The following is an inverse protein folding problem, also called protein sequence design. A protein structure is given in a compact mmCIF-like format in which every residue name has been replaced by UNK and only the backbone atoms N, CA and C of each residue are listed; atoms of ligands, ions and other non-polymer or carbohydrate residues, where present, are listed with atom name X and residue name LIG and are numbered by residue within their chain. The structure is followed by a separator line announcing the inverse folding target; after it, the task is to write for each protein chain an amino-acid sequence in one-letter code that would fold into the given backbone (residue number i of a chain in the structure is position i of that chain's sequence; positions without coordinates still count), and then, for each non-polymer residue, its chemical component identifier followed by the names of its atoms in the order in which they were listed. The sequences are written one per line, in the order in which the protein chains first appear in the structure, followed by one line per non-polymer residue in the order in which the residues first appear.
data_IF_780360339494
#
_entry.id   IF_780360339494
#
_cell.length_a   1.000
_cell.length_b   1.000
_cell.length_c   1.000
_cell.angle_alpha   90.00
_cell.angle_beta   90.00
_cell.angle_gamma   90.00
#
_symmetry.space_group_name_H-M   'P 1'
#
loop_
_entity.id
_entity.type
_entity.pdbx_description
1 polymer ?
#
# COMPACT_ATOMS: atom_id res chain seq x y z
N UNK A 1 14.65 -7.13 -9.34
CA UNK A 1 14.21 -5.80 -10.32
C UNK A 1 15.17 -5.17 -10.64
N UNK A 2 14.43 -4.23 -12.07
CA UNK A 2 15.34 -3.61 -12.83
C UNK A 2 15.94 -2.42 -12.24
N UNK A 3 17.29 -1.92 -11.90
CA UNK A 3 18.16 -1.18 -11.43
C UNK A 3 17.20 -0.03 -12.08
N UNK A 4 17.42 0.42 -13.61
CA UNK A 4 17.35 1.27 -14.00
C UNK A 4 15.65 2.13 -14.46
N UNK A 5 15.02 1.08 -13.69
CA UNK A 5 13.08 1.23 -13.73
C UNK A 5 12.33 1.25 -12.83
N UNK A 6 12.16 2.63 -12.35
CA UNK A 6 11.33 2.39 -11.37
C UNK A 6 9.66 2.39 -11.64
N UNK A 7 9.07 1.24 -10.87
CA UNK A 7 7.99 0.57 -10.79
C UNK A 7 6.75 1.09 -9.71
N UNK A 8 5.76 1.41 -10.40
CA UNK A 8 4.32 2.27 -9.75
C UNK A 8 3.64 1.29 -10.08
N UNK A 9 2.99 0.99 -8.99
CA UNK A 9 2.03 0.22 -9.15
C UNK A 9 0.61 -0.07 -8.18
N UNK A 10 -0.59 0.18 -8.43
CA UNK A 10 -1.90 -0.09 -7.44
C UNK A 10 -2.49 -1.15 -7.29
N UNK A 11 -2.32 -2.21 -5.91
CA UNK A 11 -2.45 -3.21 -6.48
C UNK A 11 -3.63 -3.12 -4.21
N UNK A 12 -4.49 -4.09 -4.36
CA UNK A 12 -4.88 -4.47 -3.69
C UNK A 12 -4.55 -6.23 -3.04
N UNK A 13 -3.58 -6.94 -3.91
CA UNK A 13 -3.60 -8.39 -3.32
C UNK A 13 -2.19 -8.02 -2.93
N UNK A 14 -2.06 -8.54 -1.37
CA UNK A 14 -1.08 -8.85 -0.26
C UNK A 14 0.19 -9.37 -0.78
N UNK A 15 0.73 -10.44 -1.62
CA UNK A 15 1.69 -11.04 -2.18
C UNK A 15 2.10 -9.56 -2.61
N UNK A 16 1.78 -9.18 -3.58
CA UNK A 16 1.92 -8.07 -4.41
C UNK A 16 2.52 -7.02 -3.62
N UNK A 17 1.86 -6.43 -2.29
CA UNK A 17 2.18 -5.44 -1.14
C UNK A 17 3.25 -5.79 -0.60
N UNK A 18 3.56 -6.89 -0.14
CA UNK A 18 4.94 -7.69 0.14
C UNK A 18 6.22 -7.61 -0.32
N UNK A 19 5.75 -7.24 -2.21
CA UNK A 19 6.93 -7.24 -2.82
C UNK A 19 7.36 -5.39 -2.55
N UNK A 20 6.70 -4.90 -2.56
CA UNK A 20 6.68 -3.08 -2.61
C UNK A 20 8.22 -2.50 -1.52
N UNK A 21 8.69 -2.11 -2.00
CA UNK A 21 9.91 -1.44 -1.06
C UNK A 21 9.39 -0.38 -0.22
N UNK A 22 8.40 0.22 -0.42
CA UNK A 22 7.91 1.35 -0.21
C UNK A 22 6.05 1.59 -0.89
N UNK A 23 5.28 1.23 0.44
CA UNK A 23 3.96 0.99 0.45
C UNK A 23 2.72 2.60 0.96
N UNK A 24 1.98 3.11 -0.59
CA UNK A 24 1.28 4.36 -0.03
C UNK A 24 0.17 3.97 -0.20
N UNK A 25 -0.50 4.27 1.40
CA UNK A 25 -2.42 3.92 1.18
C UNK A 25 -2.63 5.28 0.83
N UNK A 26 -4.09 5.38 0.33
CA UNK A 26 -5.28 5.74 -0.18
C UNK A 26 -6.35 5.85 0.39
N UNK A 27 -7.19 6.57 1.35
CA UNK A 27 -8.12 6.33 1.93
C UNK A 27 -9.37 7.37 1.73
N UNK A 28 -10.45 7.26 1.86
CA UNK A 28 -11.36 8.12 1.70
C UNK A 28 -11.94 8.76 2.94
N UNK A 29 -11.67 9.13 4.10
CA UNK A 29 -11.72 10.28 5.43
C UNK A 29 -13.01 10.60 4.95
N UNK A 30 -13.71 11.59 3.82
CA UNK A 30 -14.78 12.31 3.27
C UNK A 30 -15.35 11.74 1.73
N UNK A 31 -16.84 11.46 2.03
CA UNK A 31 -17.22 11.21 0.68
C UNK A 31 -16.66 12.02 -0.24
N UNK A 32 -16.06 10.78 -1.37
CA UNK A 32 -15.61 11.73 -2.53
C UNK A 32 -14.14 12.36 -2.54
N UNK A 33 -13.31 12.08 -0.96
CA UNK A 33 -12.26 13.22 -1.04
C UNK A 33 -10.85 12.39 -0.67
N UNK A 34 -10.02 11.86 -2.15
CA UNK A 34 -9.07 10.58 -1.57
C UNK A 34 -8.03 11.34 -0.65
N UNK A 35 -7.21 10.89 0.30
CA UNK A 35 -6.33 11.10 1.25
C UNK A 35 -4.83 10.34 1.08
N UNK A 36 -3.68 10.86 0.68
CA UNK A 36 -3.14 10.00 1.09
C UNK A 36 -2.30 9.42 2.62
N UNK A 37 -1.73 8.67 3.24
CA UNK A 37 -1.41 8.10 4.49
C UNK A 37 -0.07 6.81 4.24
N UNK A 38 0.71 7.43 5.16
CA UNK A 38 1.84 6.73 5.05
C UNK A 38 1.42 5.30 5.85
N UNK A 39 1.82 3.98 5.26
CA UNK A 39 1.53 2.76 5.76
C UNK A 39 2.80 2.10 6.48
N UNK A 40 2.65 1.87 7.70
CA UNK A 40 3.83 1.00 8.50
C UNK A 40 3.04 -0.45 7.60
N UNK A 41 4.10 -1.28 7.10
CA UNK A 41 3.83 -2.42 6.81
C UNK A 41 3.74 -3.50 7.68
N UNK A 42 4.39 -3.23 8.77
CA UNK A 42 3.86 -4.41 9.66
C UNK A 42 2.63 -4.33 10.66
N UNK A 43 2.22 -3.36 10.67
CA UNK A 43 0.82 -2.21 11.24
C UNK A 43 -0.28 -3.18 9.70
N UNK A 44 0.29 -2.92 8.65
CA UNK A 44 -0.43 -3.21 7.87
C UNK A 44 -1.24 -4.60 7.95
N UNK A 45 -0.37 -5.15 7.78
CA UNK A 45 -0.44 -6.90 7.86
C UNK A 45 -1.21 -7.34 9.10
N UNK A 46 -0.91 -6.82 9.93
CA UNK A 46 -1.72 -7.02 11.23
C UNK A 46 -3.10 -6.87 11.20
N UNK A 47 -3.66 -5.36 10.98
CA UNK A 47 -4.58 -5.17 10.61
C UNK A 47 -5.32 -6.19 9.18
N UNK A 48 -5.15 -6.72 8.35
CA UNK A 48 -5.17 -7.34 7.41
C UNK A 48 -5.90 -8.72 8.06
N UNK A 49 -5.45 -9.57 9.07
CA UNK A 49 -5.60 -10.28 9.36
C UNK A 49 -6.63 -10.85 10.25
N UNK A 50 -6.51 -9.53 10.91
CA UNK A 50 -7.91 -8.85 11.79
C UNK A 50 -9.01 -8.86 11.49
N UNK A 51 -9.53 -9.00 9.94
CA UNK A 51 -10.85 -8.88 9.47
C UNK A 51 -10.91 -10.36 8.46
#
# INVERSE_FOLDING_TARGET
MSVQTQFLYISHNRLTMEMAEQLVGVTMQEKGVSRVVAVDIKQALEMAEAV
#
